data_IF_599119384908
#
_entry.id   IF_599119384908
#
_cell.length_a   1.000
_cell.length_b   1.000
_cell.length_c   1.000
_cell.angle_alpha   90.00
_cell.angle_beta   90.00
_cell.angle_gamma   90.00
#
_symmetry.space_group_name_H-M   'P 1'
#
loop_
_entity.id
_entity.type
_entity.pdbx_description
1 polymer ?
#
# COMPACT_ATOMS: atom_id res chain seq x y z
N UNK A 1 2.51 19.01 1.50
CA UNK A 1 3.69 18.93 1.00
C UNK A 1 4.19 20.06 0.18
N UNK A 2 3.60 20.00 -0.98
CA UNK A 2 4.56 21.69 -1.83
C UNK A 2 4.07 23.02 -0.88
N UNK A 3 2.93 22.96 0.01
CA UNK A 3 3.04 24.34 0.11
C UNK A 3 3.74 24.14 1.71
N UNK A 4 3.98 23.57 2.79
CA UNK A 4 4.55 23.57 3.41
C UNK A 4 6.10 23.50 3.16
N UNK A 5 6.69 23.35 1.84
CA UNK A 5 7.83 23.59 1.52
C UNK A 5 8.23 25.03 0.78
N UNK A 6 6.91 25.84 0.24
CA UNK A 6 6.97 27.09 0.42
C UNK A 6 7.02 28.20 1.71
N UNK A 7 6.68 28.02 2.49
CA UNK A 7 6.21 28.21 3.56
C UNK A 7 7.27 27.90 4.27
N UNK A 8 7.79 26.98 4.09
CA UNK A 8 8.43 26.17 5.36
C UNK A 8 8.37 25.89 7.20
N UNK A 9 7.16 25.62 6.26
CA UNK A 9 6.52 24.66 7.72
C UNK A 9 6.57 23.71 8.10
N UNK A 10 5.85 22.90 8.83
CA UNK A 10 6.04 21.38 9.27
C UNK A 10 4.61 20.85 8.40
N UNK A 11 4.34 19.86 8.12
CA UNK A 11 3.21 19.72 7.29
C UNK A 11 1.95 19.13 8.27
N UNK A 12 2.63 18.85 9.10
CA UNK A 12 1.31 18.55 10.52
C UNK A 12 1.08 19.30 11.24
N UNK A 13 1.65 20.69 11.18
CA UNK A 13 0.91 21.56 11.78
C UNK A 13 -0.01 22.11 10.65
N UNK A 14 -0.04 21.90 9.37
CA UNK A 14 -0.34 22.85 8.29
C UNK A 14 -1.88 21.84 8.15
N UNK A 15 -1.65 20.61 8.52
CA UNK A 15 -2.64 19.92 8.36
C UNK A 15 -3.38 20.07 9.65
N UNK A 16 -3.01 20.25 10.81
CA UNK A 16 -4.08 20.40 12.04
C UNK A 16 -4.69 21.90 11.71
N UNK A 17 -4.19 22.76 11.49
CA UNK A 17 -4.96 24.11 11.18
C UNK A 17 -5.98 23.73 9.79
N UNK A 18 -5.58 22.88 8.88
CA UNK A 18 -6.82 22.99 7.96
C UNK A 18 -7.75 22.52 8.02
N UNK A 19 -7.89 21.51 9.19
CA UNK A 19 -8.60 20.91 9.41
C UNK A 19 -9.51 21.52 10.62
N UNK A 20 -8.93 22.26 11.27
CA UNK A 20 -9.51 22.98 12.22
C UNK A 20 -10.34 24.11 11.25
N UNK A 21 -9.84 24.73 10.10
CA UNK A 21 -10.77 25.58 9.52
C UNK A 21 -11.84 25.17 8.85
N UNK A 22 -11.47 24.02 8.23
CA UNK A 22 -12.83 23.12 7.24
C UNK A 22 -13.67 22.51 8.49
N UNK A 23 -13.43 22.26 10.04
CA UNK A 23 -14.61 21.69 11.00
C UNK A 23 -15.00 23.07 11.03
N UNK A 24 -14.57 24.26 11.69
CA UNK A 24 -15.38 25.66 11.80
C UNK A 24 -16.18 26.10 10.99
N UNK A 25 -15.52 26.28 9.65
CA UNK A 25 -16.27 26.24 8.39
C UNK A 25 -17.97 25.44 8.11
N UNK A 26 -17.61 24.37 8.33
CA UNK A 26 -18.73 23.08 8.04
C UNK A 26 -18.39 22.71 7.16
N UNK A 27 -17.48 22.83 6.27
CA UNK A 27 -16.87 22.38 5.08
C UNK A 27 -16.93 20.69 5.06
N UNK A 28 -17.82 19.96 4.03
CA UNK A 28 -17.50 18.69 3.99
C UNK A 28 -16.08 18.75 2.71
N UNK A 29 -14.98 18.28 3.09
CA UNK A 29 -13.94 17.71 2.10
C UNK A 29 -14.18 16.22 1.49
N UNK A 30 -14.02 16.12 -0.08
CA UNK A 30 -14.46 15.59 -0.89
C UNK A 30 -12.91 14.25 -0.69
N UNK A 31 -13.14 13.20 -0.87
CA UNK A 31 -11.99 12.00 -0.98
C UNK A 31 -11.49 12.44 -2.59
N UNK A 32 -10.72 12.63 -2.48
CA UNK A 32 -9.20 12.79 -3.29
C UNK A 32 -8.83 11.39 -4.27
N UNK A 33 -9.32 11.63 -5.49
CA UNK A 33 -8.80 10.10 -6.34
C UNK A 33 -7.45 10.41 -6.78
N UNK A 34 -7.15 9.07 -6.39
CA UNK A 34 -5.09 9.23 -6.85
C UNK A 34 -4.88 9.59 -8.02
N UNK A 35 -6.00 8.86 -9.22
CA UNK A 35 -5.64 9.10 -10.62
C UNK A 35 -5.48 10.69 -11.37
N UNK A 36 -5.69 11.27 -10.62
CA UNK A 36 -5.56 12.88 -10.55
C UNK A 36 -4.24 13.32 -10.37
N UNK A 37 -3.10 12.84 -9.57
CA UNK A 37 -2.07 13.06 -9.56
C UNK A 37 -0.79 12.01 -10.61
N UNK A 38 -1.88 11.11 -11.13
CA UNK A 38 -0.95 10.30 -12.44
C UNK A 38 -0.58 11.14 -13.32
N UNK A 39 -1.15 11.86 -14.39
CA UNK A 39 -0.90 12.85 -15.39
C UNK A 39 0.05 13.11 -15.11
N UNK A 40 0.04 14.60 -13.95
CA UNK A 40 0.64 15.54 -13.14
C UNK A 40 2.45 14.72 -12.77
N UNK A 41 2.32 13.41 -12.86
CA UNK A 41 3.89 12.97 -12.12
C UNK A 41 3.88 12.54 -13.59
N UNK A 42 3.51 11.89 -13.84
CA UNK A 42 3.97 11.39 -15.91
C UNK A 42 4.79 12.77 -16.21
N UNK A 43 3.94 13.64 -16.58
CA UNK A 43 4.72 14.96 -17.25
C UNK A 43 5.75 15.55 -16.87
N UNK A 44 5.48 15.03 -15.22
CA UNK A 44 7.23 15.63 -14.25
C UNK A 44 8.05 14.33 -14.72
N UNK A 45 7.72 13.26 -15.58
CA UNK A 45 8.65 12.56 -15.46
C UNK A 45 9.39 12.49 -16.95
N UNK A 46 8.99 13.46 -17.61
CA UNK A 46 9.82 13.76 -19.50
C UNK A 46 9.47 12.64 -20.54
N UNK A 47 8.78 11.83 -20.39
CA UNK A 47 8.76 10.33 -21.24
C UNK A 47 8.66 10.33 -22.32
N UNK A 48 8.34 11.86 -22.84
CA UNK A 48 7.82 11.83 -24.11
C UNK A 48 7.00 11.84 -24.86
N UNK A 49 6.92 11.13 -26.60
CA UNK A 49 5.65 10.98 -26.78
C UNK A 49 4.81 10.18 -26.25
N UNK A 50 5.35 9.00 -25.93
CA UNK A 50 4.18 7.85 -25.00
C UNK A 50 4.57 8.05 -23.45
N UNK A 51 4.29 9.66 -22.76
CA UNK A 51 3.86 9.72 -21.82
C UNK A 51 2.63 9.69 -21.45
N UNK A 52 1.45 9.77 -22.97
CA UNK A 52 0.14 9.64 -22.43
C UNK A 52 -0.31 7.93 -22.29
N UNK A 53 0.37 7.43 -23.40
CA UNK A 53 0.16 5.65 -23.20
C UNK A 53 0.36 5.16 -21.70
N UNK A 54 1.58 5.78 -21.08
CA UNK A 54 1.85 5.22 -19.90
C UNK A 54 1.18 5.60 -18.78
N UNK A 55 0.53 6.78 -18.77
CA UNK A 55 -0.20 7.44 -17.56
C UNK A 55 -1.58 6.85 -17.94
N UNK A 56 -1.94 6.68 -18.98
CA UNK A 56 -3.37 5.85 -19.20
C UNK A 56 -3.18 4.23 -18.59
N UNK A 57 -2.55 3.72 -19.02
CA UNK A 57 -1.75 2.37 -18.18
C UNK A 57 -1.48 2.66 -17.35
N UNK A 58 -0.94 3.96 -16.68
CA UNK A 58 -1.13 3.85 -14.97
C UNK A 58 -2.42 4.04 -14.19
N UNK A 59 -3.23 4.64 -14.87
CA UNK A 59 -4.66 5.12 -14.05
C UNK A 59 -5.29 3.81 -14.04
N UNK A 60 -5.35 2.96 -14.98
CA UNK A 60 -6.10 1.89 -15.33
C UNK A 60 -5.49 1.03 -14.18
N UNK A 61 -4.52 0.81 -13.91
CA UNK A 61 -3.60 0.13 -12.69
C UNK A 61 -4.02 0.62 -11.20
N UNK A 62 -3.97 1.86 -11.41
CA UNK A 62 -4.50 2.68 -9.60
C UNK A 62 -6.04 2.02 -9.77
N UNK A 63 -6.42 2.02 -10.39
CA UNK A 63 -8.25 2.31 -10.71
C UNK A 63 -8.52 0.04 -10.48
N UNK A 64 -7.51 -0.32 -10.40
CA UNK A 64 -7.26 -2.11 -9.87
C UNK A 64 -7.40 -1.94 -8.65
N UNK A 65 -6.02 -1.77 -8.31
CA UNK A 65 -5.04 -1.33 -7.11
C UNK A 65 -6.68 -0.69 -6.33
N UNK A 66 -7.56 0.27 -6.66
CA UNK A 66 -8.41 0.81 -6.03
C UNK A 66 -9.70 -0.42 -5.29
N UNK A 67 -9.88 -1.10 -6.68
CA UNK A 67 -10.93 -2.63 -6.16
C UNK A 67 -9.91 -3.85 -5.65
N UNK A 68 -8.66 -3.67 -5.32
CA UNK A 68 -7.89 -4.53 -4.54
C UNK A 68 -7.72 -4.33 -3.20
N UNK A 69 -8.05 -3.33 -2.94
CA UNK A 69 -8.69 -2.35 -1.22
C UNK A 69 -7.00 -1.99 -0.69
N UNK A 70 -6.11 -2.10 -1.97
CA UNK A 70 -4.69 -1.69 -1.60
C UNK A 70 -4.75 0.25 -1.52
N UNK A 71 -5.64 0.85 -2.21
CA UNK A 71 -5.33 2.30 -1.73
C UNK A 71 -5.83 2.37 -0.29
N UNK A 72 -7.05 2.26 0.32
CA UNK A 72 -7.61 2.52 1.40
C UNK A 72 -7.20 3.04 2.73
N UNK A 73 -6.66 4.19 3.65
CA UNK A 73 -5.86 4.80 4.26
C UNK A 73 -4.93 4.56 4.33
N UNK A 74 -4.60 4.81 2.93
CA UNK A 74 -2.95 4.88 2.44
C UNK A 74 -2.81 6.27 1.64
N UNK A 75 -1.67 6.85 1.39
CA UNK A 75 -1.07 8.23 0.88
C UNK A 75 -1.45 7.74 -0.89
N UNK A 76 -1.87 8.79 -1.31
CA UNK A 76 -2.26 8.78 -2.69
C UNK A 76 -1.01 8.69 -3.44
N UNK A 77 0.43 9.61 -3.51
CA UNK A 77 1.34 10.07 -3.43
C UNK A 77 1.93 8.83 -4.14
N UNK A 78 2.25 7.36 -3.30
CA UNK A 78 2.63 6.36 -3.29
C UNK A 78 1.88 5.58 -4.07
N UNK A 79 0.80 5.04 -3.97
CA UNK A 79 0.12 4.13 -5.07
C UNK A 79 0.30 4.92 -6.27
N UNK A 80 0.54 6.29 -6.82
CA UNK A 80 0.90 6.84 -8.63
C UNK A 80 2.09 6.03 -8.52
N UNK A 81 2.82 6.75 -7.71
CA UNK A 81 4.14 6.67 -8.04
C UNK A 81 4.81 5.06 -8.12
N UNK A 82 4.14 4.00 -7.50
CA UNK A 82 4.29 2.53 -7.86
C UNK A 82 3.36 2.37 -9.52
N UNK A 83 2.33 2.75 -9.46
CA UNK A 83 1.56 2.75 -10.62
C UNK A 83 2.12 3.08 -11.89
N UNK A 84 2.81 3.99 -11.31
CA UNK A 84 3.80 4.94 -13.18
C UNK A 84 5.03 4.05 -13.08
N UNK A 85 5.67 3.44 -12.07
CA UNK A 85 7.28 2.44 -12.35
C UNK A 85 6.20 1.57 -12.83
N UNK A 86 5.61 0.42 -12.85
CA UNK A 86 5.29 -0.11 -12.95
C UNK A 86 4.55 -0.09 -14.80
N UNK A 87 3.90 0.87 -15.10
CA UNK A 87 3.43 1.02 -15.98
C UNK A 87 4.38 1.71 -17.51
N UNK A 88 5.41 2.30 -16.47
CA UNK A 88 6.77 2.53 -17.40
C UNK A 88 7.40 1.65 -17.49
N UNK A 89 7.76 0.56 -16.95
CA UNK A 89 8.50 -0.70 -17.68
C UNK A 89 7.80 -1.47 -18.30
N UNK A 90 5.88 -1.37 -18.53
CA UNK A 90 5.49 -1.96 -19.61
C UNK A 90 5.60 -1.57 -20.89
N UNK A 91 5.71 0.10 -21.08
CA UNK A 91 6.27 0.50 -21.94
C UNK A 91 7.37 0.71 -22.39
N UNK A 92 8.58 -0.40 -22.00
CA UNK A 92 10.06 -0.21 -22.00
C UNK A 92 10.79 1.20 -21.62
N UNK A 93 10.03 1.55 -20.56
CA UNK A 93 11.24 2.62 -19.88
C UNK A 93 11.61 2.74 -18.83
N UNK A 94 12.67 2.50 -18.35
CA UNK A 94 13.81 1.99 -17.29
C UNK A 94 13.66 3.33 -16.65
N UNK A 95 12.44 3.24 -15.61
CA UNK A 95 12.87 4.53 -14.36
C UNK A 95 13.69 4.00 -13.08
N UNK A 96 14.36 4.70 -12.64
CA UNK A 96 14.64 4.79 -11.25
C UNK A 96 14.14 4.19 -10.21
N UNK A 97 13.57 3.71 -8.87
CA UNK A 97 12.82 4.00 -7.96
C UNK A 97 13.28 5.35 -7.14
N UNK A 98 15.05 5.69 -7.41
CA UNK A 98 15.59 6.93 -7.07
C UNK A 98 14.57 8.57 -7.70
N UNK A 99 14.67 8.23 -9.17
CA UNK A 99 14.19 9.44 -9.98
C UNK A 99 12.89 9.21 -9.40
N UNK A 100 11.72 8.12 -9.28
CA UNK A 100 10.54 8.38 -8.90
C UNK A 100 10.28 9.06 -7.63
N UNK A 101 10.45 8.57 -6.91
CA UNK A 101 10.68 9.05 -5.27
C UNK A 101 11.13 11.01 -5.22
N UNK A 102 11.57 11.29 -6.27
CA UNK A 102 12.25 12.82 -6.70
C UNK A 102 10.62 13.52 -7.27
N UNK A 103 10.09 12.77 -7.87
CA UNK A 103 9.21 13.56 -8.97
C UNK A 103 7.53 12.94 -7.54
N UNK A 104 7.45 11.68 -6.87
CA UNK A 104 6.29 12.04 -5.95
C UNK A 104 6.27 12.24 -4.53
N UNK A 105 7.59 12.68 -3.95
CA UNK A 105 7.87 13.31 -3.13
C UNK A 105 7.40 12.19 -1.56
N UNK A 106 8.02 11.02 -2.11
CA UNK A 106 7.94 9.91 -1.09
C UNK A 106 9.25 8.81 -0.63
N UNK A 107 9.14 8.56 0.38
CA UNK A 107 10.49 7.48 0.71
C UNK A 107 9.92 6.40 -0.08
N UNK A 108 11.09 5.82 -0.50
CA UNK A 108 11.76 4.83 -1.50
C UNK A 108 10.99 3.44 -1.00
N UNK A 109 10.66 3.49 0.24
CA UNK A 109 10.47 2.16 1.58
C UNK A 109 9.07 1.88 0.95
N UNK A 110 8.36 3.06 0.81
CA UNK A 110 6.72 3.22 0.48
C UNK A 110 6.65 2.49 -0.67
N UNK A 111 7.16 3.02 -1.47
CA UNK A 111 7.25 2.83 -2.98
C UNK A 111 7.12 0.72 -2.86
N UNK A 112 8.77 0.70 -2.44
CA UNK A 112 8.90 -0.20 -2.77
C UNK A 112 7.67 -1.55 -2.30
N UNK A 113 7.56 -0.98 -0.87
CA UNK A 113 6.21 -1.69 -0.28
C UNK A 113 4.81 -1.76 -1.25
N UNK A 114 4.93 -0.75 -1.21
CA UNK A 114 3.56 -0.63 -2.36
C UNK A 114 3.63 -1.56 -3.91
N UNK A 115 4.29 -1.80 -4.36
CA UNK A 115 5.06 -2.40 -5.85
C UNK A 115 4.69 -4.29 -4.76
N UNK A 116 5.43 -4.41 -3.82
CA UNK A 116 5.32 -5.80 -3.07
C UNK A 116 3.73 -6.08 -2.86
N UNK A 117 2.80 -5.25 -2.79
CA UNK A 117 1.65 -5.11 -2.37
C UNK A 117 0.90 -5.82 -3.91
N UNK A 118 1.06 -4.75 -4.65
CA UNK A 118 0.74 -4.97 -6.39
C UNK A 118 1.16 -6.63 -6.54
N UNK A 119 2.52 -6.87 -6.46
CA UNK A 119 2.93 -8.23 -6.96
C UNK A 119 2.31 -9.51 -5.75
N UNK A 120 1.17 -9.47 -4.92
CA UNK A 120 0.89 -9.87 -4.06
C UNK A 120 -0.73 -10.37 -4.52
N UNK A 121 -1.09 -9.67 -5.67
CA UNK A 121 -2.15 -9.31 -6.23
C UNK A 121 -2.17 -10.62 -7.34
N UNK A 122 -3.85 -11.02 -8.07
CA UNK A 122 -3.95 -11.67 -9.07
C UNK A 122 -3.54 -10.82 -10.68
N UNK A 123 -3.23 -9.28 -10.46
CA UNK A 123 -2.87 -9.07 -11.54
C UNK A 123 -1.32 -9.02 -12.08
N UNK A 124 -0.51 -9.36 -10.85
CA UNK A 124 0.85 -9.64 -11.19
C UNK A 124 1.26 -11.00 -11.96
N UNK A 125 0.34 -11.72 -12.20
CA UNK A 125 0.75 -12.48 -13.31
C UNK A 125 -0.49 -12.77 -14.52
N UNK A 126 -0.38 -11.95 -14.77
CA UNK A 126 -1.25 -11.17 -16.14
C UNK A 126 -0.34 -11.04 -17.27
N UNK A 127 -0.51 -11.22 -18.54
CA UNK A 127 -0.18 -10.79 -19.95
C UNK A 127 -0.60 -9.33 -19.32
N UNK A 128 0.36 -8.97 -20.26
CA UNK A 128 0.14 -7.27 -21.18
C UNK A 128 -1.15 -7.17 -22.34
N UNK A 129 -1.52 -7.83 -22.94
CA UNK A 129 -3.03 -7.83 -23.66
C UNK A 129 -4.16 -8.54 -22.75
N UNK A 130 -3.53 -9.37 -21.53
CA UNK A 130 -5.06 -9.78 -20.53
C UNK A 130 -5.31 -8.20 -19.46
N UNK A 131 -4.18 -7.49 -19.70
CA UNK A 131 -4.36 -6.14 -18.81
C UNK A 131 -5.83 -5.30 -19.37
N UNK A 132 -5.38 -5.00 -20.60
CA UNK A 132 -6.05 -4.25 -21.24
C UNK A 132 -7.73 -5.31 -22.12
N UNK A 133 -7.38 -6.15 -21.23
CA UNK A 133 -8.81 -6.79 -22.01
C UNK A 133 -9.96 -6.96 -20.90
N UNK A 134 -11.21 -7.26 -20.95
CA UNK A 134 -12.30 -6.87 -19.59
C UNK A 134 -12.37 -8.50 -18.74
N UNK A 135 -11.01 -9.38 -19.05
CA UNK A 135 -10.75 -10.24 -17.91
C UNK A 135 -10.23 -9.46 -16.85
N UNK A 136 -9.52 -8.22 -16.79
CA UNK A 136 -8.97 -7.57 -15.47
C UNK A 136 -10.43 -7.21 -14.98
N UNK A 137 -11.68 -6.68 -15.18
CA UNK A 137 -12.70 -6.16 -14.42
C UNK A 137 -13.32 -7.56 -14.03
N UNK A 138 -13.55 -8.94 -14.74
CA UNK A 138 -13.84 -10.05 -13.75
C UNK A 138 -13.08 -10.59 -13.07
N UNK A 139 -12.29 -10.23 -12.86
CA UNK A 139 -10.91 -10.72 -11.26
C UNK A 139 -11.67 -10.23 -10.03
N UNK A 140 -11.47 -11.45 -9.15
CA UNK A 140 -12.10 -11.49 -8.11
C UNK A 140 -11.34 -10.16 -7.21
N UNK A 141 -11.66 -9.30 -6.34
CA UNK A 141 -11.59 -8.39 -4.99
C UNK A 141 -10.77 -8.98 -4.47
N UNK A 142 -9.52 -8.10 -4.08
CA UNK A 142 -9.11 -8.82 -3.10
C UNK A 142 -8.96 -8.02 -1.46
N UNK A 143 -9.40 -9.01 -0.30
CA UNK A 143 -8.65 -8.02 1.08
C UNK A 143 -7.20 -7.30 1.49
N UNK A 144 -7.55 -6.06 1.74
CA UNK A 144 -7.00 -4.98 2.45
C UNK A 144 -5.90 -5.81 2.99
N UNK A 145 -4.42 -5.39 2.65
CA UNK A 145 -2.96 -5.81 3.25
C UNK A 145 -3.18 -5.90 4.93
N UNK A 146 -3.55 -5.11 5.67
CA UNK A 146 -3.82 -5.07 7.07
C UNK A 146 -4.53 -6.24 7.68
N UNK A 147 -5.81 -7.17 7.04
CA UNK A 147 -6.54 -8.01 6.66
C UNK A 147 -5.58 -9.05 6.58
N UNK A 148 -4.92 -9.01 5.34
CA UNK A 148 -3.76 -10.70 5.17
C UNK A 148 -3.02 -10.80 6.38
N UNK A 149 -2.51 -9.22 6.85
CA UNK A 149 -1.10 -9.71 7.93
C UNK A 149 -1.81 -10.33 9.44
N UNK A 150 -3.17 -9.20 9.81
CA UNK A 150 -4.11 -9.89 10.72
C UNK A 150 -4.26 -11.32 10.99
N UNK A 151 -4.46 -11.85 9.51
CA UNK A 151 -4.44 -13.63 9.48
C UNK A 151 -3.18 -14.08 9.86
N UNK A 152 -2.12 -13.66 9.23
CA UNK A 152 -0.70 -14.77 9.44
C UNK A 152 -0.66 -14.14 10.73
N UNK A 153 -0.60 -12.93 11.28
CA UNK A 153 -0.57 -12.66 13.03
C UNK A 153 -1.20 -13.72 13.75
N UNK A 154 -2.41 -14.00 13.47
CA UNK A 154 -3.54 -14.72 14.43
C UNK A 154 -2.94 -16.25 14.00
N UNK A 155 -2.56 -17.03 12.87
CA UNK A 155 -2.46 -18.52 12.09
C UNK A 155 -0.99 -18.68 13.11
N UNK A 156 0.07 -17.51 13.09
CA UNK A 156 1.38 -17.58 14.10
C UNK A 156 1.25 -18.14 15.27
N UNK A 157 0.32 -17.25 15.99
CA UNK A 157 -0.02 -17.54 17.27
C UNK A 157 -0.54 -18.53 17.68
N UNK A 158 -1.37 -19.15 17.16
CA UNK A 158 -2.03 -20.75 17.20
C UNK A 158 -1.36 -21.49 17.19
N UNK A 159 -0.07 -21.77 16.10
CA UNK A 159 1.01 -22.83 15.72
C UNK A 159 2.03 -22.38 17.46
N UNK A 160 2.15 -21.18 17.65
CA UNK A 160 2.83 -21.44 18.74
C UNK A 160 2.20 -21.81 19.66
N UNK A 161 1.08 -21.34 20.10
CA UNK A 161 0.15 -21.80 21.59
C UNK A 161 0.48 -23.48 21.38
N UNK A 162 -0.15 -23.63 20.25
CA UNK A 162 -0.41 -25.99 20.03
C UNK A 162 1.18 -26.18 20.09
N UNK A 163 2.15 -25.28 19.79
CA UNK A 163 3.87 -26.13 20.71
C UNK A 163 4.09 -25.67 21.78
N UNK A 164 3.17 -24.59 22.51
CA UNK A 164 3.65 -24.24 23.71
C UNK A 164 3.06 -25.46 24.93
N UNK A 165 2.63 -26.78 25.04
CA UNK A 165 2.31 -27.02 25.74
C UNK A 165 3.08 -27.97 26.68
N UNK A 166 4.13 -27.17 26.74
CA UNK A 166 5.36 -27.43 27.80
C UNK A 166 5.20 -27.85 29.63
N UNK A 167 3.78 -26.94 29.82
CA UNK A 167 3.51 -26.88 30.85
C UNK A 167 2.15 -27.65 31.15
N UNK A 168 2.17 -29.13 31.06
CA UNK A 168 0.67 -29.71 30.76
C UNK A 168 0.07 -29.50 32.22
N UNK A 169 -0.65 -30.11 33.09
CA UNK A 169 -1.21 -30.46 33.86
C UNK A 169 -0.85 -31.28 34.51
N UNK A 170 -0.29 -32.61 34.14
CA UNK A 170 0.13 -33.62 34.90
C UNK A 170 1.72 -32.96 35.17
N UNK A 171 2.44 -32.37 34.39
CA UNK A 171 3.78 -32.25 34.86
C UNK A 171 4.01 -31.35 36.00
N UNK A 172 2.59 -30.54 36.09
CA UNK A 172 2.76 -29.71 37.44
C UNK A 172 1.75 -30.40 38.64
N UNK A 173 1.47 -31.50 37.87
CA UNK A 173 1.04 -32.24 39.64
C UNK A 173 2.38 -33.37 39.81
N UNK A 174 2.64 -33.54 38.63
CA UNK A 174 4.11 -34.29 39.10
C UNK A 174 5.50 -33.37 39.97
N UNK A 175 5.42 -32.18 39.29
CA UNK A 175 6.34 -31.00 40.02
C UNK A 175 5.91 -31.46 41.73
N UNK A 176 4.10 -31.04 41.78
CA UNK A 176 3.53 -30.80 42.78
C UNK A 176 3.96 -31.83 43.83
N UNK A 177 3.44 -32.94 43.49
CA UNK A 177 4.16 -34.39 44.65
C UNK A 177 5.11 -34.65 44.54
N UNK A 178 6.04 -34.32 43.95
CA UNK A 178 7.67 -34.33 44.29
C UNK A 178 8.01 -33.63 45.31
N UNK A 179 7.89 -32.68 45.45
CA UNK A 179 7.49 -31.44 46.24
C UNK A 179 6.94 -32.05 47.76
N UNK A 180 6.09 -32.82 47.58
CA UNK A 180 5.43 -33.06 49.44
C UNK A 180 5.87 -34.40 49.57
N UNK A 181 6.21 -34.97 48.58
CA UNK A 181 7.12 -36.18 49.49
C UNK A 181 8.73 -35.86 49.59
N UNK A 182 9.01 -34.99 49.23
CA UNK A 182 10.37 -34.49 50.14
C UNK A 182 10.87 -33.91 51.44
N UNK A 183 9.07 -33.63 51.93
CA UNK A 183 9.15 -32.53 53.61
C UNK A 183 9.05 -34.55 54.21
#
# INVERSE_FOLDING_TARGET
IDFSEVTQTDVFVLGKVYQLIARELGIQLPIVDPCIYVERYGYKLKLGEKTRDVCHTAVRLVGRMKRDWIHHGRRPNGICGAALLVASQLHGFQISVKQMVRVVRISKAIIVKRLADVSETPVASLSLEDFFSKKLESMVEQDPPSFKLARIIYLRRSVIESKNNWLSSQIIDQVVKTNMEME
#
